data_IF_955384545439
#
_entry.id   IF_955384545439
#
_cell.length_a   1.000
_cell.length_b   1.000
_cell.length_c   1.000
_cell.angle_alpha   90.00
_cell.angle_beta   90.00
_cell.angle_gamma   90.00
#
_symmetry.space_group_name_H-M   'P 1'
#
loop_
_entity.id
_entity.type
_entity.pdbx_description
1 polymer ?
#
# COMPACT_ATOMS: atom_id res chain seq x y z
N UNK A 1 10.55 -9.77 -6.02
CA UNK A 1 9.62 -9.60 -7.19
C UNK A 1 9.97 -7.79 -7.26
N UNK A 2 10.05 -7.27 -6.14
CA UNK A 2 10.21 -5.85 -6.09
C UNK A 2 11.45 -5.45 -5.10
N UNK A 3 12.40 -4.76 -5.62
CA UNK A 3 13.68 -4.17 -5.21
C UNK A 3 14.28 -2.97 -5.12
N UNK A 4 14.51 -2.07 -4.17
CA UNK A 4 14.94 -0.81 -4.19
C UNK A 4 16.61 -0.95 -3.61
N UNK A 5 17.22 -0.13 -4.49
CA UNK A 5 18.76 -0.08 -4.13
C UNK A 5 19.56 1.35 -4.05
N UNK A 6 19.53 1.94 -3.28
CA UNK A 6 20.11 3.17 -2.67
C UNK A 6 19.39 3.60 -3.30
N UNK A 7 18.15 4.03 -2.85
CA UNK A 7 17.26 5.06 -4.00
C UNK A 7 17.26 6.50 -2.90
N UNK A 8 17.50 8.03 -4.00
CA UNK A 8 17.57 8.81 -3.15
C UNK A 8 16.38 9.86 -4.02
N UNK A 9 15.70 10.56 -3.57
CA UNK A 9 14.92 11.38 -3.79
C UNK A 9 14.26 12.84 -2.91
N UNK A 10 14.61 13.75 -4.14
CA UNK A 10 14.06 14.97 -3.43
C UNK A 10 12.64 15.82 -3.99
N UNK A 11 12.58 16.70 -3.25
CA UNK A 11 11.40 17.69 -3.68
C UNK A 11 11.67 19.48 -3.96
N UNK A 12 12.12 19.11 -5.74
CA UNK A 12 13.53 20.43 -5.49
C UNK A 12 14.65 20.48 -4.49
N UNK A 13 14.81 21.18 -4.38
CA UNK A 13 16.55 21.09 -2.96
C UNK A 13 16.11 20.42 -2.04
N UNK A 14 14.86 19.94 -1.64
CA UNK A 14 14.79 19.63 -0.52
C UNK A 14 15.08 18.24 -0.09
N UNK A 15 15.94 17.18 0.31
CA UNK A 15 16.03 15.78 -0.20
C UNK A 15 14.74 15.43 1.09
N UNK A 16 14.01 13.87 0.28
CA UNK A 16 13.39 13.69 0.88
C UNK A 16 13.64 11.72 1.76
N UNK A 17 14.64 11.23 0.67
CA UNK A 17 14.94 10.20 0.65
C UNK A 17 16.60 9.98 0.82
N UNK A 18 17.39 9.02 1.65
CA UNK A 18 18.99 9.06 1.55
C UNK A 18 19.15 7.51 1.29
N UNK A 19 19.47 7.20 0.08
CA UNK A 19 20.46 5.65 -0.10
C UNK A 19 19.21 4.51 0.64
N UNK A 20 17.40 4.86 0.34
CA UNK A 20 16.76 3.67 0.67
C UNK A 20 16.61 2.85 -0.08
N UNK A 21 16.98 1.48 0.64
CA UNK A 21 17.02 0.00 -0.02
C UNK A 21 16.06 -0.72 1.00
N UNK A 22 15.60 -1.61 -0.15
CA UNK A 22 14.14 -2.85 0.78
C UNK A 22 13.88 -3.67 -0.61
N UNK A 23 13.29 -4.47 0.13
CA UNK A 23 13.08 -5.87 -0.64
C UNK A 23 11.52 -6.48 -0.32
N UNK A 24 11.61 -6.80 -1.17
CA UNK A 24 9.49 -7.31 -1.11
C UNK A 24 9.35 -8.87 -1.99
N UNK A 25 9.85 -9.84 -1.89
CA UNK A 25 9.90 -10.97 -1.83
C UNK A 25 8.40 -11.50 -2.67
N UNK A 26 8.25 -11.73 -3.75
CA UNK A 26 7.12 -12.42 -4.41
C UNK A 26 5.99 -13.37 -3.03
N UNK A 27 4.46 -12.77 -3.58
CA UNK A 27 3.53 -13.43 -2.47
C UNK A 27 4.01 -12.92 -0.71
N UNK A 28 4.53 -12.14 -0.37
CA UNK A 28 4.80 -11.53 1.24
C UNK A 28 4.05 -10.28 1.23
N UNK A 29 3.65 -9.79 2.46
CA UNK A 29 3.22 -8.89 3.22
C UNK A 29 4.79 -8.38 3.04
N UNK A 30 5.09 -6.80 2.92
CA UNK A 30 6.17 -6.32 4.10
C UNK A 30 5.87 -4.85 4.06
N UNK A 31 6.19 -4.82 5.61
CA UNK A 31 5.04 -3.64 6.22
C UNK A 31 6.72 -2.67 6.27
N UNK A 32 6.30 -1.03 5.80
CA UNK A 32 6.95 -0.27 5.74
C UNK A 32 6.44 1.26 6.61
N UNK A 33 7.50 1.29 7.94
CA UNK A 33 6.49 2.01 9.42
C UNK A 33 7.49 2.78 9.40
N UNK A 34 6.86 4.37 10.03
CA UNK A 34 7.68 5.14 10.02
C UNK A 34 6.97 6.32 10.91
N UNK A 35 7.27 7.49 11.68
CA UNK A 35 6.70 8.81 11.65
C UNK A 35 6.05 9.40 10.64
N UNK A 36 5.27 10.47 10.49
CA UNK A 36 4.98 11.38 9.80
C UNK A 36 5.92 12.16 9.50
N UNK A 37 5.88 12.45 7.77
CA UNK A 37 7.21 12.90 7.29
C UNK A 37 8.39 12.03 7.05
N UNK A 38 8.65 10.93 7.74
CA UNK A 38 9.69 10.09 7.29
C UNK A 38 10.03 9.56 5.90
N UNK A 39 9.48 10.21 4.94
CA UNK A 39 9.57 9.93 3.28
C UNK A 39 9.11 8.56 2.86
N UNK A 40 7.84 7.83 3.54
CA UNK A 40 7.25 6.84 3.39
C UNK A 40 6.30 7.01 1.56
N UNK A 41 5.29 8.10 2.11
CA UNK A 41 4.81 8.43 0.78
C UNK A 41 5.79 8.78 -0.60
N UNK A 42 6.78 9.57 -0.13
CA UNK A 42 7.72 9.49 -1.49
C UNK A 42 8.19 8.13 -2.04
N UNK A 43 8.77 7.67 -1.04
CA UNK A 43 9.32 6.01 -1.41
C UNK A 43 7.98 5.43 -2.81
N UNK A 44 6.68 5.66 -2.61
CA UNK A 44 5.90 4.59 -2.80
C UNK A 44 5.76 5.54 -4.17
N UNK A 45 5.37 6.75 -4.38
CA UNK A 45 5.45 7.53 -5.46
C UNK A 45 7.00 7.23 -6.12
N UNK A 46 7.86 7.14 -6.10
CA UNK A 46 8.65 6.90 -6.57
C UNK A 46 8.83 5.38 -7.08
N UNK A 47 8.06 4.74 -6.82
CA UNK A 47 8.12 3.33 -6.97
C UNK A 47 6.94 3.35 -7.97
N UNK A 48 6.56 4.10 -7.91
CA UNK A 48 5.17 4.05 -9.10
C UNK A 48 5.29 5.35 -10.29
N UNK A 49 6.61 5.63 -10.68
CA UNK A 49 7.07 7.23 -10.99
C UNK A 49 6.56 8.32 -11.09
N UNK A 50 6.03 8.78 -9.91
CA UNK A 50 5.10 9.98 -9.83
C UNK A 50 6.35 10.85 -9.20
N UNK A 51 7.22 10.51 -8.53
CA UNK A 51 8.22 10.98 -7.93
C UNK A 51 9.70 10.63 -8.44
N UNK A 52 10.47 11.68 -9.47
CA UNK A 52 11.89 10.81 -9.70
C UNK A 52 12.93 10.61 -8.76
N UNK A 53 13.49 9.94 -9.03
CA UNK A 53 14.64 9.46 -8.07
C UNK A 53 16.17 10.15 -8.77
N UNK A 54 16.66 10.84 -8.04
CA UNK A 54 18.22 11.08 -8.41
C UNK A 54 19.16 10.64 -8.02
N UNK A 55 19.48 9.07 -7.90
CA UNK A 55 19.96 8.25 -7.82
C UNK A 55 19.51 6.88 -7.04
N UNK A 56 20.31 5.99 -7.37
CA UNK A 56 19.88 4.33 -7.00
C UNK A 56 19.14 3.68 -8.12
N UNK A 57 18.22 2.75 -8.26
CA UNK A 57 17.49 1.60 -8.86
C UNK A 57 16.27 0.83 -8.33
N UNK A 58 15.53 1.09 -8.99
CA UNK A 58 14.18 0.09 -8.57
C UNK A 58 13.85 -0.86 -9.55
N UNK A 59 13.56 -2.09 -9.09
CA UNK A 59 13.72 -2.97 -10.26
C UNK A 59 12.41 -4.05 -9.70
N UNK A 60 12.01 -4.43 -10.91
CA UNK A 60 10.21 -5.33 -10.58
C UNK A 60 10.59 -6.35 -11.59
N UNK A 61 10.53 -7.40 -10.67
CA UNK A 61 10.87 -8.98 -11.43
C UNK A 61 12.31 -8.67 -12.38
N UNK A 62 12.97 -8.12 -11.25
CA UNK A 62 14.89 -7.96 -12.00
C UNK A 62 15.10 -7.27 -13.05
N UNK A 63 13.61 -6.39 -13.45
CA UNK A 63 13.77 -5.56 -14.49
C UNK A 63 13.86 -3.96 -14.04
N UNK A 64 14.82 -3.31 -14.39
CA UNK A 64 14.60 -1.67 -14.43
C UNK A 64 13.22 -1.20 -14.91
N UNK A 65 12.92 -0.69 -13.80
CA UNK A 65 11.47 0.45 -13.95
C UNK A 65 11.73 1.74 -14.24
N UNK A 66 12.65 2.43 -13.60
CA UNK A 66 12.79 3.70 -13.68
C UNK A 66 12.48 4.76 -15.57
N UNK A 67 12.41 4.06 -16.47
CA UNK A 67 12.18 4.88 -17.38
C UNK A 67 10.44 4.67 -17.80
N UNK A 68 10.02 3.42 -17.23
CA UNK A 68 8.58 3.45 -17.30
C UNK A 68 7.65 4.48 -16.84
N UNK A 69 6.82 5.08 -18.09
CA UNK A 69 5.65 5.75 -17.63
C UNK A 69 4.60 5.37 -16.40
N UNK A 70 4.46 6.02 -15.55
CA UNK A 70 3.12 5.13 -14.56
C UNK A 70 2.19 4.57 -15.24
N UNK A 71 1.64 4.91 -16.37
CA UNK A 71 0.65 3.87 -16.99
C UNK A 71 1.42 2.50 -17.79
N UNK A 72 2.37 2.05 -17.50
CA UNK A 72 2.85 1.58 -18.29
C UNK A 72 3.35 0.69 -17.02
N UNK A 73 3.81 1.38 -15.80
CA UNK A 73 3.80 0.55 -14.50
C UNK A 73 2.60 -0.03 -13.96
N UNK A 74 1.38 0.37 -14.37
CA UNK A 74 0.03 -0.31 -14.43
C UNK A 74 -0.14 -1.37 -15.19
N UNK A 75 0.46 -1.52 -16.50
CA UNK A 75 0.11 -2.92 -17.39
C UNK A 75 1.20 -3.75 -17.10
N UNK A 76 2.42 -3.58 -16.22
CA UNK A 76 2.87 -4.36 -15.46
C UNK A 76 2.50 -5.34 -13.96
N UNK A 77 1.04 -4.80 -13.49
CA UNK A 77 0.38 -5.15 -12.74
C UNK A 77 0.91 -4.57 -11.07
N UNK A 78 1.30 -3.14 -11.43
CA UNK A 78 1.88 -2.49 -10.08
C UNK A 78 0.58 -1.66 -9.47
N UNK A 79 -0.30 -1.96 -8.80
CA UNK A 79 -1.29 -0.97 -8.31
C UNK A 79 -0.66 0.28 -6.77
N UNK A 80 -1.23 1.32 -6.78
CA UNK A 80 -1.11 2.14 -5.79
C UNK A 80 -2.45 2.75 -4.85
N UNK A 81 -2.69 2.14 -3.90
CA UNK A 81 -3.40 2.87 -3.16
C UNK A 81 -3.17 4.08 -2.23
N UNK A 82 -2.96 5.19 -2.77
CA UNK A 82 -2.70 6.67 -2.09
C UNK A 82 -3.10 6.99 -0.84
N UNK A 83 -2.87 7.49 0.11
CA UNK A 83 -3.33 8.24 1.04
C UNK A 83 -4.53 9.12 0.51
N UNK A 84 -5.44 9.41 1.44
CA UNK A 84 -6.75 10.17 1.26
C UNK A 84 -7.51 9.39 0.18
N UNK A 85 -7.63 8.31 -0.37
CA UNK A 85 -8.46 7.30 -0.82
C UNK A 85 -8.63 7.59 -2.45
N UNK A 86 -8.46 8.94 -2.48
CA UNK A 86 -8.56 9.54 -3.84
C UNK A 86 -9.39 9.38 -4.80
N UNK A 87 -10.79 9.07 -4.44
CA UNK A 87 -12.18 8.80 -5.09
C UNK A 87 -12.12 9.67 -6.62
N UNK A 88 -13.31 9.53 -7.52
CA UNK A 88 -13.92 9.99 -7.98
C UNK A 88 -15.64 10.25 -7.55
N UNK A 89 -15.69 11.10 -6.68
CA UNK A 89 -16.57 11.50 -5.82
C UNK A 89 -17.85 11.74 -6.70
N UNK A 90 -18.24 12.33 -7.93
CA UNK A 90 -18.96 12.40 -8.95
C UNK A 90 -19.58 10.99 -9.83
N UNK A 91 -18.68 10.08 -9.39
CA UNK A 91 -19.22 8.76 -10.17
C UNK A 91 -19.85 7.29 -8.76
N UNK A 92 -20.34 6.79 -9.08
CA UNK A 92 -21.10 5.84 -8.53
C UNK A 92 -19.79 4.72 -8.14
N UNK A 93 -19.98 4.05 -6.99
CA UNK A 93 -19.49 2.77 -6.75
C UNK A 93 -18.53 1.99 -7.98
N UNK A 94 -19.65 1.34 -8.75
CA UNK A 94 -19.45 0.37 -9.77
C UNK A 94 -18.72 1.32 -10.65
N UNK A 95 -18.92 2.09 -11.41
CA UNK A 95 -18.41 3.33 -12.04
C UNK A 95 -16.80 3.25 -11.62
N UNK A 96 -16.34 3.72 -10.25
CA UNK A 96 -15.21 3.79 -9.55
C UNK A 96 -14.38 2.69 -9.71
N UNK A 97 -15.12 1.65 -9.61
CA UNK A 97 -14.69 0.17 -9.66
C UNK A 97 -13.96 -0.35 -11.28
N UNK A 98 -14.99 -0.11 -12.10
CA UNK A 98 -14.53 -0.19 -14.07
C UNK A 98 -13.52 1.20 -13.97
N UNK A 99 -13.09 2.12 -13.72
CA UNK A 99 -11.64 2.86 -13.90
C UNK A 99 -10.64 2.05 -13.55
N UNK A 100 -10.79 1.50 -12.66
CA UNK A 100 -9.86 0.43 -12.30
C UNK A 100 -8.95 -0.62 -12.72
N UNK A 101 -10.08 -1.22 -13.80
CA UNK A 101 -9.79 -1.94 -14.94
C UNK A 101 -9.54 -1.35 -16.56
N UNK A 102 -8.51 -0.59 -16.26
CA UNK A 102 -8.46 -0.07 -17.74
C UNK A 102 -7.32 -0.83 -18.74
N UNK A 103 -5.85 -1.23 -17.71
CA UNK A 103 -4.90 -1.88 -18.29
C UNK A 103 -5.40 -2.71 -18.99
N UNK A 104 -5.02 -3.32 -20.14
CA UNK A 104 -5.14 -4.36 -21.01
C UNK A 104 -5.09 -5.70 -20.44
N UNK A 105 -4.25 -6.14 -19.29
CA UNK A 105 -4.31 -7.16 -18.69
C UNK A 105 -5.89 -7.00 -17.42
N UNK A 106 -6.14 -6.15 -17.23
CA UNK A 106 -7.34 -6.01 -16.09
C UNK A 106 -8.38 -6.07 -17.38
N UNK A 107 -8.59 -5.68 -17.66
CA UNK A 107 -9.71 -5.50 -19.07
C UNK A 107 -10.35 -7.19 -19.07
N UNK A 108 -9.08 -8.17 -19.51
CA UNK A 108 -9.64 -9.72 -19.81
C UNK A 108 -10.01 -9.89 -18.70
N UNK A 109 -9.89 -9.88 -17.38
CA UNK A 109 -10.40 -10.31 -16.19
C UNK A 109 -11.08 -9.06 -15.46
N UNK A 110 -12.06 -8.68 -15.99
CA UNK A 110 -12.97 -7.43 -15.63
C UNK A 110 -14.08 -7.38 -14.33
N UNK A 111 -14.65 -8.79 -15.45
CA UNK A 111 -16.23 -9.76 -14.79
C UNK A 111 -15.43 -10.13 -13.79
N UNK A 112 -14.77 -11.33 -13.58
CA UNK A 112 -14.10 -12.04 -12.14
C UNK A 112 -13.52 -11.35 -11.44
N UNK A 113 -12.72 -10.02 -11.54
CA UNK A 113 -12.44 -8.95 -10.60
C UNK A 113 -13.41 -8.46 -9.91
N UNK A 114 -14.78 -8.18 -10.85
CA UNK A 114 -15.83 -6.85 -9.72
C UNK A 114 -16.69 -7.84 -9.02
N UNK A 115 -16.98 -9.48 -9.74
CA UNK A 115 -17.18 -10.53 -8.27
C UNK A 115 -16.51 -10.56 -7.28
N UNK A 116 -15.29 -10.69 -7.76
CA UNK A 116 -14.32 -10.65 -6.68
C UNK A 116 -14.50 -9.46 -5.38
N UNK A 117 -14.70 -8.40 -5.90
CA UNK A 117 -14.14 -7.34 -5.48
C UNK A 117 -15.87 -7.08 -4.54
N UNK A 118 -16.66 -7.46 -4.66
CA UNK A 118 -18.36 -7.46 -3.89
C UNK A 118 -17.92 -8.63 -3.47
N UNK A 119 -17.31 -9.90 -3.68
CA UNK A 119 -16.96 -10.78 -2.07
C UNK A 119 -16.39 -10.38 -1.30
N UNK A 120 -15.19 -9.39 -1.49
CA UNK A 120 -14.83 -9.06 -0.44
C UNK A 120 -15.25 -8.24 0.05
N UNK A 121 -15.96 -6.98 -0.59
CA UNK A 121 -16.47 -5.85 0.15
C UNK A 121 -17.52 -6.11 -0.15
N UNK A 122 -18.73 -6.59 0.88
CA UNK A 122 -20.22 -6.89 0.14
C UNK A 122 -20.74 -5.58 0.43
N UNK A 123 -20.47 -4.56 1.22
CA UNK A 123 -21.23 -3.21 1.11
C UNK A 123 -20.91 -2.53 0.12
N UNK A 124 -19.87 -2.80 -1.01
CA UNK A 124 -19.84 -2.44 -1.73
C UNK A 124 -20.71 -2.64 -2.97
N UNK A 125 -21.01 -4.21 -2.95
CA UNK A 125 -22.24 -4.60 -3.78
C UNK A 125 -23.49 -3.86 -3.43
N UNK A 126 -23.79 -3.69 -2.08
CA UNK A 126 -25.36 -3.13 -1.71
C UNK A 126 -25.51 -1.73 -1.94
N UNK A 127 -24.21 -1.16 -2.29
CA UNK A 127 -24.28 0.14 -2.59
C UNK A 127 -23.58 0.55 -4.13
N UNK A 128 -23.78 -0.23 -5.01
CA UNK A 128 -23.15 -0.62 -6.48
C UNK A 128 -23.56 0.92 -6.92
N UNK A 129 -24.81 1.61 -6.80
CA UNK A 129 -25.47 2.82 -7.59
C UNK A 129 -24.92 3.51 -6.42
N UNK A 130 -24.78 3.75 -5.40
CA UNK A 130 -24.24 5.14 -4.81
C UNK A 130 -23.21 6.37 -5.37
N UNK A 131 -23.28 6.95 -5.15
CA UNK A 131 -22.22 8.00 -5.00
C UNK A 131 -21.04 7.87 -4.38
N UNK A 132 -19.74 8.21 -4.56
CA UNK A 132 -18.77 8.06 -3.68
C UNK A 132 -18.37 8.53 -3.18
N UNK A 133 -19.11 9.97 -3.37
CA UNK A 133 -19.19 11.15 -2.39
C UNK A 133 -20.21 10.72 -0.97
N UNK A 134 -21.27 9.58 -0.92
CA UNK A 134 -22.14 9.38 0.18
C UNK A 134 -21.49 8.44 1.09
N UNK A 135 -20.72 7.97 0.28
CA UNK A 135 -20.19 6.76 1.35
C UNK A 135 -19.50 6.98 2.67
N UNK A 136 -19.38 6.24 4.15
CA UNK A 136 -18.61 6.22 4.96
C UNK A 136 -17.36 6.40 4.45
N UNK A 137 -16.43 7.33 5.58
CA UNK A 137 -15.03 7.07 5.45
C UNK A 137 -14.35 5.14 4.99
N UNK A 138 -15.12 4.71 5.98
CA UNK A 138 -14.08 2.89 5.83
C UNK A 138 -15.01 2.64 4.70
N UNK A 139 -16.17 2.93 3.80
CA UNK A 139 -16.39 2.26 3.00
C UNK A 139 -16.11 2.72 1.70
N UNK A 140 -15.63 4.24 1.77
CA UNK A 140 -14.62 4.85 0.60
C UNK A 140 -13.39 4.45 0.31
N UNK A 141 -12.44 3.62 1.25
CA UNK A 141 -11.39 3.11 2.18
C UNK A 141 -11.43 1.76 1.05
N UNK A 142 -12.53 1.29 1.84
CA UNK A 142 -12.89 -0.28 0.68
C UNK A 142 -13.12 0.15 -0.82
N UNK A 143 -13.84 0.88 -1.21
CA UNK A 143 -13.94 1.18 -2.65
C UNK A 143 -12.25 1.72 -3.51
N UNK A 144 -11.36 2.80 -2.69
CA UNK A 144 -10.51 2.96 -3.12
C UNK A 144 -8.87 1.84 -3.14
N UNK A 145 -9.10 0.46 -2.58
CA UNK A 145 -8.57 -0.70 -2.05
C UNK A 145 -9.76 -1.82 -3.31
N UNK A 146 -10.78 -1.54 -3.64
CA UNK A 146 -11.31 -2.39 -4.27
C UNK A 146 -10.74 -2.21 -6.07
N UNK A 147 -11.23 -0.85 -6.00
CA UNK A 147 -10.70 -0.14 -7.47
C UNK A 147 -9.53 -0.37 -7.50
N UNK A 148 -8.23 -0.65 -6.83
CA UNK A 148 -6.90 -1.29 -6.80
C UNK A 148 -7.18 -2.73 -6.95
N UNK A 149 -7.74 -3.35 -6.65
CA UNK A 149 -8.05 -4.80 -7.16
C UNK A 149 -8.28 -4.92 -8.77
N UNK A 150 -9.40 -4.50 -9.04
CA UNK A 150 -10.08 -4.28 -10.69
C UNK A 150 -8.76 -4.58 -11.57
N UNK A 151 -7.30 -3.47 -10.93
CA UNK A 151 -6.43 -3.92 -12.38
C UNK A 151 -5.43 -5.09 -12.29
N UNK A 152 -6.19 -6.33 -10.99
CA UNK A 152 -5.61 -7.68 -11.25
C UNK A 152 -4.19 -7.56 -10.98
N UNK A 153 -3.66 -6.62 -9.87
CA UNK A 153 -2.46 -6.15 -9.45
C UNK A 153 -1.55 -7.77 -9.21
N UNK A 154 -0.31 -7.65 -9.45
CA UNK A 154 0.53 -8.44 -9.29
C UNK A 154 1.63 -7.72 -7.66
N UNK A 155 1.90 -6.44 -7.56
CA UNK A 155 2.42 -5.57 -6.88
C UNK A 155 1.14 -4.92 -6.22
N UNK A 156 0.89 -4.77 -4.90
CA UNK A 156 -0.41 -3.96 -4.18
C UNK A 156 0.70 -2.62 -3.30
N UNK A 157 0.65 -1.65 -3.57
CA UNK A 157 1.27 -0.58 -2.94
C UNK A 157 -0.25 -0.03 -1.42
N UNK A 158 0.06 -0.06 -0.09
CA UNK A 158 -0.94 0.81 0.31
C UNK A 158 -0.22 1.29 1.18
N UNK A 159 -1.08 3.27 0.97
CA UNK A 159 -0.46 3.72 1.79
C UNK A 159 -1.26 4.28 2.86
N UNK A 160 -0.94 4.01 4.62
CA UNK A 160 -1.83 4.54 5.59
C UNK A 160 -3.25 4.18 5.36
N UNK A 161 -3.26 2.78 4.78
CA UNK A 161 -5.17 2.23 4.46
C UNK A 161 -5.95 2.64 5.51
N UNK A 162 -5.27 2.52 6.59
CA UNK A 162 -5.87 2.32 8.20
C UNK A 162 -6.25 4.08 8.78
N UNK A 163 -5.68 5.06 7.83
CA UNK A 163 -5.78 6.33 8.57
C UNK A 163 -7.12 6.98 8.75
N UNK A 164 -7.30 7.54 10.09
CA UNK A 164 -8.80 8.14 10.54
C UNK A 164 -9.90 7.22 10.52
N UNK A 165 -9.79 6.01 10.34
CA UNK A 165 -11.15 5.03 10.33
C UNK A 165 -11.49 4.56 12.39
N UNK A 166 -12.74 3.99 11.99
CA UNK A 166 -13.03 3.63 13.51
C UNK A 166 -12.01 2.38 13.74
N UNK A 167 -11.62 1.48 14.58
CA UNK A 167 -10.90 0.34 14.90
C UNK A 167 -11.61 -1.07 14.07
N UNK A 168 -12.54 -1.19 14.34
CA UNK A 168 -13.43 -1.93 13.74
C UNK A 168 -13.18 -2.36 11.78
N UNK A 169 -13.34 -1.03 11.09
CA UNK A 169 -13.39 -0.54 9.72
C UNK A 169 -11.91 -0.90 9.63
N UNK A 170 -10.92 -0.55 10.58
CA UNK A 170 -9.55 -0.98 10.05
C UNK A 170 -9.06 -2.37 10.47
N UNK A 171 -9.57 -3.05 11.62
CA UNK A 171 -9.72 -5.17 11.46
C UNK A 171 -10.07 -5.39 9.89
N UNK A 172 -11.00 -5.14 9.58
CA UNK A 172 -11.70 -5.57 8.28
C UNK A 172 -10.80 -5.08 7.37
N UNK A 173 -10.13 -4.49 7.12
CA UNK A 173 -9.17 -3.50 5.99
C UNK A 173 -7.93 -4.28 5.83
N UNK A 174 -7.24 -4.97 7.30
CA UNK A 174 -6.15 -5.92 7.83
C UNK A 174 -6.84 -7.06 7.27
N UNK A 175 -7.92 -7.97 7.91
CA UNK A 175 -8.22 -9.13 7.49
C UNK A 175 -8.22 -9.34 5.70
N UNK A 176 -8.85 -8.22 4.70
CA UNK A 176 -8.69 -8.15 3.36
C UNK A 176 -7.30 -8.26 2.91
N UNK A 177 -6.57 -7.33 3.82
CA UNK A 177 -4.97 -7.26 2.85
C UNK A 177 -4.28 -8.89 2.98
N UNK A 178 -4.65 -8.97 4.11
CA UNK A 178 -4.31 -10.94 4.87
C UNK A 178 -5.08 -11.71 3.29
N UNK A 179 -6.06 -12.02 3.22
CA UNK A 179 -6.85 -12.74 2.42
C UNK A 179 -6.38 -12.40 0.81
N UNK A 180 -6.11 -10.95 0.17
CA UNK A 180 -5.63 -11.18 -0.76
C UNK A 180 -3.77 -11.50 -0.98
N UNK A 181 -3.46 -11.07 -0.21
CA UNK A 181 -2.05 -11.41 0.33
C UNK A 181 -1.89 -12.95 0.07
N UNK A 182 -2.73 -14.16 0.91
CA UNK A 182 -3.09 -15.57 0.49
C UNK A 182 -3.56 -15.81 -0.42
N UNK A 183 -4.36 -14.81 -1.60
CA UNK A 183 -4.27 -15.10 -3.27
C UNK A 183 -3.46 -15.21 -4.10
N UNK A 184 -2.08 -14.67 -3.57
CA UNK A 184 -0.99 -14.48 -4.33
C UNK A 184 -0.12 -13.29 -4.48
N UNK A 185 -1.14 -11.79 -3.72
CA UNK A 185 -0.76 -10.84 -4.27
C UNK A 185 0.76 -10.48 -3.59
N UNK A 186 1.69 -9.78 -3.88
CA UNK A 186 2.64 -9.33 -3.14
C UNK A 186 2.02 -7.72 -2.84
N UNK A 187 2.83 -7.35 -1.28
CA UNK A 187 2.24 -6.03 -0.36
C UNK A 187 3.13 -5.44 -0.47
N UNK A 188 3.52 -3.95 -0.48
CA UNK A 188 3.84 -3.55 0.38
C UNK A 188 2.96 -2.22 0.89
N UNK A 189 3.34 -2.54 2.29
CA UNK A 189 2.40 -1.94 3.13
C UNK A 189 3.04 -0.49 4.24
N UNK A 190 2.62 0.65 3.78
CA UNK A 190 2.88 1.68 4.67
C UNK A 190 1.77 2.31 5.62
N UNK A 191 2.44 2.16 6.62
CA UNK A 191 1.27 2.32 7.89
C UNK A 191 1.95 3.40 9.04
N UNK A 192 1.20 3.94 9.50
CA UNK A 192 1.39 4.73 10.44
C UNK A 192 1.10 3.47 11.90
N UNK A 193 0.32 3.61 12.08
CA UNK A 193 -0.35 1.78 13.10
C UNK A 193 0.58 0.95 12.61
N UNK A 194 2.01 0.74 13.62
CA UNK A 194 2.97 -0.09 13.29
C UNK A 194 2.67 -1.62 13.99
N UNK A 195 1.93 -1.54 14.65
CA UNK A 195 1.61 -2.53 15.47
C UNK A 195 0.70 -3.54 14.19
N UNK A 196 -0.51 -2.65 13.64
CA UNK A 196 -1.04 -3.62 13.27
C UNK A 196 -0.40 -4.02 11.65
N UNK A 197 0.20 -3.23 11.20
CA UNK A 197 0.86 -3.62 9.95
C UNK A 197 1.99 -4.58 10.27
N UNK A 198 2.83 -4.85 11.35
CA UNK A 198 3.61 -5.49 12.08
C UNK A 198 3.27 -7.00 12.33
N UNK A 199 2.10 -7.19 12.44
CA UNK A 199 1.39 -8.10 12.72
C UNK A 199 1.13 -9.15 11.38
N UNK A 200 0.75 -8.42 10.60
CA UNK A 200 0.27 -8.59 9.19
C UNK A 200 1.84 -9.09 8.26
N UNK A 201 2.36 -8.34 8.55
CA UNK A 201 3.55 -8.29 7.49
C UNK A 201 5.04 -9.72 7.96
N UNK A 202 5.68 -10.18 6.71
CA UNK A 202 6.29 -10.97 6.95
C UNK A 202 7.69 -10.76 6.99
N UNK A 203 8.08 -9.27 6.69
CA UNK A 203 9.20 -8.53 6.58
C UNK A 203 8.80 -7.12 6.80
N UNK A 204 10.04 -6.52 7.41
CA UNK A 204 9.25 -4.70 8.09
C UNK A 204 10.61 -4.25 7.94
N UNK A 205 10.32 -2.94 7.49
CA UNK A 205 11.47 -1.67 7.44
C UNK A 205 10.91 -0.59 8.57
N UNK A 206 11.78 -0.13 8.78
CA UNK A 206 11.81 1.45 9.56
C UNK A 206 12.07 2.04 9.09
N UNK A 207 11.53 2.97 8.78
CA UNK A 207 12.10 4.34 7.67
C UNK A 207 11.80 5.84 8.73
N UNK A 208 13.03 6.32 8.96
CA UNK A 208 13.35 7.81 9.78
C UNK A 208 13.93 8.43 9.21
N UNK A 209 13.61 9.74 8.36
CA UNK A 209 14.37 11.34 8.18
C UNK A 209 14.81 10.93 6.96
N UNK A 210 13.89 9.67 5.99
CA UNK A 210 14.61 9.07 4.47
C UNK A 210 15.37 7.97 4.47
N UNK A 211 15.72 7.87 5.30
CA UNK A 211 16.64 6.62 6.07
C UNK A 211 15.81 5.16 6.47
N UNK A 212 16.50 4.07 5.65
CA UNK A 212 16.42 2.83 6.64
C UNK A 212 17.15 2.87 7.75
N UNK A 213 16.83 2.44 9.09
CA UNK A 213 17.31 2.63 10.42
C UNK A 213 17.14 0.81 11.03
N UNK A 214 16.14 0.40 10.16
CA UNK A 214 15.97 -1.15 10.67
C UNK A 214 15.03 -1.74 10.13
N UNK A 215 15.62 -3.23 10.02
CA UNK A 215 14.94 -4.38 8.65
C UNK A 215 15.24 -5.41 9.88
N UNK A 216 13.75 -6.20 10.04
CA UNK A 216 13.55 -7.69 10.50
C UNK A 216 12.15 -8.02 10.21
N UNK A 217 11.90 -9.22 10.77
CA UNK A 217 10.67 -9.58 10.42
C UNK A 217 9.79 -8.87 10.95
N UNK A 218 8.20 -8.82 10.89
CA UNK A 218 7.09 -8.63 11.65
C UNK A 218 7.20 -9.02 12.98
N UNK A 219 7.23 -10.23 13.25
CA UNK A 219 7.34 -10.67 14.49
C UNK A 219 8.38 -10.56 15.19
N UNK A 220 9.56 -10.28 14.89
CA UNK A 220 10.94 -9.83 15.71
C UNK A 220 10.39 -8.38 16.10
N UNK A 221 10.65 -7.37 15.18
CA UNK A 221 10.21 -6.11 15.59
C UNK A 221 8.81 -5.69 16.83
N UNK A 222 8.09 -6.80 16.55
CA UNK A 222 7.24 -6.80 17.73
C UNK A 222 7.67 -6.73 18.87
N UNK A 223 8.78 -7.64 18.86
CA UNK A 223 9.44 -8.26 20.02
C UNK A 223 10.47 -7.04 20.50
N UNK A 224 11.06 -6.39 19.73
CA UNK A 224 12.21 -5.14 19.64
C UNK A 224 11.73 -4.05 21.11
N UNK A 225 12.52 -4.21 22.19
CA UNK A 225 11.82 -3.12 22.94
C UNK A 225 12.47 -1.98 22.64
N UNK A 226 13.00 -1.45 21.62
CA UNK A 226 13.98 0.02 21.31
C UNK A 226 12.08 0.19 20.43
N UNK A 227 11.85 -0.66 19.29
CA UNK A 227 10.64 -0.39 18.48
C UNK A 227 9.44 -0.29 18.98
N UNK A 228 8.94 -1.19 20.35
CA UNK A 228 8.03 -0.95 21.64
C UNK A 228 7.55 0.49 21.69
N UNK A 229 8.98 0.88 22.57
CA UNK A 229 8.89 1.94 22.75
C UNK A 229 8.82 3.18 22.25
N UNK A 230 9.32 3.61 20.98
CA UNK A 230 9.35 4.17 20.06
C UNK A 230 7.97 4.34 18.85
N UNK A 231 7.43 2.98 18.60
CA UNK A 231 6.52 3.06 17.67
C UNK A 231 4.84 2.38 18.19
N UNK A 232 5.12 1.72 19.43
CA UNK A 232 4.21 0.55 19.53
C UNK A 232 3.05 1.15 20.67
N UNK A 233 3.63 1.79 21.03
CA UNK A 233 3.28 2.71 22.58
C UNK A 233 3.27 1.75 23.41
N UNK A 234 4.45 1.82 24.65
CA UNK A 234 4.46 1.07 25.59
C UNK A 234 3.16 1.74 26.84
N UNK A 235 2.22 0.55 26.74
CA UNK A 235 1.98 0.50 28.16
C UNK A 235 2.60 -0.15 29.22
N UNK A 236 3.24 -0.07 30.40
CA UNK A 236 3.73 -0.84 31.18
C UNK A 236 2.75 -1.14 32.30
N UNK A 237 2.62 -2.56 31.83
CA UNK A 237 2.21 -3.43 33.46
C UNK A 237 2.86 -3.14 34.85
N UNK A 238 1.70 -2.47 35.36
CA UNK A 238 3.03 -2.62 36.96
C UNK A 238 3.24 -4.07 37.54
N UNK A 239 3.97 -4.19 37.73
CA UNK A 239 4.91 -5.43 38.53
C UNK A 239 3.53 -5.68 39.82
#
# INVERSE_FOLDING_TARGET
MLELDLINASYGDLPALWNVSLKVDAGKIVALIGPNGAGKTTLLRSIVGLQQISSGRILVDGKFIHTLSPHQLIEQGIALVPEGRRLFNGMSVLENLQVGAHSTRAQKKSDAMLTRVFEIFPILDQRRHSLASTLSGGMQQMLAIGRALMGAPRLLLLDEPSMGLAPLVVKNIFDVIQQVNREGATILLVEQNARAALELAQDAYILEQGRIVGHDTGAAMLRNKNVQQAYLGYVALPN
#
